data_IF_213824897286
#
_entry.id   IF_213824897286
#
_cell.length_a   1.000
_cell.length_b   1.000
_cell.length_c   1.000
_cell.angle_alpha   90.00
_cell.angle_beta   90.00
_cell.angle_gamma   90.00
#
_symmetry.space_group_name_H-M   'P 1'
#
loop_
_entity.id
_entity.type
_entity.pdbx_description
1 polymer ?
#
# COMPACT_ATOMS: atom_id res chain seq x y z
N UNK A 1 8.39 4.42 5.96
CA UNK A 1 6.83 2.80 7.07
C UNK A 1 6.00 3.13 7.06
N UNK A 2 5.04 2.56 6.80
CA UNK A 2 3.50 2.48 6.69
C UNK A 2 3.24 3.14 8.23
N UNK A 3 2.32 3.68 8.43
CA UNK A 3 1.90 4.37 10.07
C UNK A 3 0.44 3.78 10.24
N UNK A 4 0.58 2.48 10.56
CA UNK A 4 -0.67 1.54 10.93
C UNK A 4 -1.58 2.71 11.88
N UNK A 5 -1.40 3.20 12.99
CA UNK A 5 -1.61 3.93 13.79
C UNK A 5 -2.84 4.85 13.48
N UNK A 6 -1.74 6.32 12.59
CA UNK A 6 -2.00 6.72 11.99
C UNK A 6 -3.03 6.77 10.80
N UNK A 7 -3.23 5.94 9.70
CA UNK A 7 -3.88 4.86 9.18
C UNK A 7 -5.59 4.35 9.65
N UNK A 8 -5.33 3.80 10.99
CA UNK A 8 -6.81 3.41 11.79
C UNK A 8 -7.39 4.91 12.06
N UNK A 9 -6.56 6.01 12.79
CA UNK A 9 -6.95 6.88 13.17
C UNK A 9 -7.90 7.65 11.79
N UNK A 10 -6.98 7.77 10.82
CA UNK A 10 -7.87 8.20 9.43
C UNK A 10 -8.86 7.77 8.90
N UNK A 11 -9.06 6.47 9.01
CA UNK A 11 -10.13 5.59 8.30
C UNK A 11 -11.16 5.51 9.60
N UNK A 12 -11.29 5.44 10.55
CA UNK A 12 -11.86 5.42 11.72
C UNK A 12 -13.19 7.29 11.03
N UNK A 13 -12.04 8.22 11.48
CA UNK A 13 -12.94 10.08 11.06
C UNK A 13 -13.39 9.84 9.65
N UNK A 14 -13.37 8.77 8.92
CA UNK A 14 -13.63 8.28 7.49
C UNK A 14 -14.93 7.84 7.44
N UNK A 15 -15.36 6.62 8.35
CA UNK A 15 -16.25 5.82 8.21
C UNK A 15 -17.27 6.39 8.83
N UNK A 16 -16.81 7.48 9.97
CA UNK A 16 -17.60 7.93 10.72
C UNK A 16 -18.50 9.35 9.81
N UNK A 17 -17.56 9.67 9.38
CA UNK A 17 -17.91 10.87 8.04
C UNK A 17 -19.00 10.06 7.30
N UNK A 18 -18.62 9.12 6.75
CA UNK A 18 -19.43 7.91 5.46
C UNK A 18 -21.04 7.69 6.35
N UNK A 19 -20.90 7.12 7.54
CA UNK A 19 -22.10 6.75 8.74
C UNK A 19 -22.89 8.08 8.89
N UNK A 20 -22.53 9.03 8.41
CA UNK A 20 -23.12 10.52 8.89
C UNK A 20 -24.03 10.79 7.93
N UNK A 21 -23.32 10.49 6.84
CA UNK A 21 -24.05 11.22 5.27
C UNK A 21 -24.96 9.95 4.40
N UNK A 22 -25.08 8.74 5.27
CA UNK A 22 -25.68 7.86 4.59
C UNK A 22 -24.98 7.12 3.38
N UNK A 23 -23.29 7.15 3.39
CA UNK A 23 -22.99 6.37 2.64
C UNK A 23 -22.21 5.19 3.22
N UNK A 24 -21.89 3.91 2.61
CA UNK A 24 -21.69 2.77 2.48
C UNK A 24 -20.02 3.31 2.76
N UNK A 25 -19.14 2.81 3.83
CA UNK A 25 -17.16 3.00 3.78
C UNK A 25 -17.05 1.65 2.20
N UNK A 26 -17.71 0.35 2.64
CA UNK A 26 -17.12 -0.43 1.27
C UNK A 26 -17.19 0.29 0.13
N UNK A 27 -18.04 1.17 -0.11
CA UNK A 27 -17.78 1.83 -1.38
C UNK A 27 -16.80 2.40 -2.02
N UNK A 28 -15.67 2.89 -0.66
CA UNK A 28 -14.79 4.10 -1.41
C UNK A 28 -13.49 3.16 -0.93
N UNK A 29 -12.71 3.34 -2.13
CA UNK A 29 -11.41 2.49 -2.32
C UNK A 29 -10.35 3.24 -1.74
N UNK A 30 -9.25 2.46 -1.02
CA UNK A 30 -8.04 3.26 -0.41
C UNK A 30 -7.04 2.55 -0.64
N UNK A 31 -5.96 3.39 -1.09
CA UNK A 31 -4.87 3.67 -1.62
C UNK A 31 -3.49 3.96 -1.09
N UNK A 32 -2.82 3.55 -1.02
CA UNK A 32 -1.21 4.06 0.06
C UNK A 32 0.12 4.44 -0.99
N UNK A 33 0.93 4.77 -0.34
CA UNK A 33 2.13 4.55 -1.40
C UNK A 33 3.11 3.53 -0.28
N UNK A 34 3.97 3.15 -1.45
CA UNK A 34 4.92 2.37 -1.19
C UNK A 34 6.28 2.61 -1.60
N UNK A 35 7.24 3.35 -0.77
CA UNK A 35 8.54 3.74 -1.20
C UNK A 35 9.28 2.18 -1.27
N UNK A 36 10.35 2.66 -2.75
CA UNK A 36 11.14 1.96 -2.99
C UNK A 36 12.35 2.86 -3.33
N UNK A 37 13.30 2.42 -2.76
CA UNK A 37 14.73 3.12 -2.57
C UNK A 37 15.78 2.16 -2.91
N UNK A 38 17.24 2.82 -3.13
CA UNK A 38 17.95 1.98 -3.41
C UNK A 38 17.87 0.57 -3.14
N UNK A 39 18.28 0.45 -1.31
CA UNK A 39 18.69 -0.48 -0.93
C UNK A 39 17.05 -1.43 -0.90
N UNK A 40 16.01 -1.34 -1.31
CA UNK A 40 14.77 -1.95 -0.42
C UNK A 40 15.07 -3.29 -1.44
N UNK A 41 14.44 -4.21 -0.64
CA UNK A 41 13.93 -5.49 -1.39
C UNK A 41 13.06 -6.01 -1.93
N UNK A 42 12.74 -6.80 -2.47
CA UNK A 42 11.74 -7.10 -2.93
C UNK A 42 10.66 -7.74 -1.81
N UNK A 43 11.58 -8.54 -0.84
CA UNK A 43 10.38 -9.05 0.24
C UNK A 43 9.75 -8.21 1.08
N UNK A 44 10.68 -7.32 1.39
CA UNK A 44 10.10 -6.02 2.01
C UNK A 44 9.15 -5.10 1.70
N UNK A 45 8.71 -4.80 0.23
CA UNK A 45 8.00 -4.52 -0.55
C UNK A 45 6.64 -5.36 -0.42
N UNK A 46 6.84 -6.89 -0.69
CA UNK A 46 5.66 -7.59 -0.60
C UNK A 46 5.15 -7.69 0.95
N UNK A 47 6.22 -7.93 1.83
CA UNK A 47 5.29 -7.45 3.20
C UNK A 47 4.50 -6.39 3.72
N UNK A 48 5.34 -4.87 2.94
CA UNK A 48 4.58 -4.17 3.18
C UNK A 48 2.81 -3.94 2.46
N UNK A 49 3.21 -4.63 1.13
CA UNK A 49 1.67 -4.58 0.53
C UNK A 49 0.78 -6.03 1.33
N UNK A 50 0.97 -7.11 1.58
CA UNK A 50 0.57 -7.84 2.30
C UNK A 50 -0.14 -7.42 4.10
N UNK A 51 0.73 -6.61 4.15
CA UNK A 51 0.55 -5.76 5.41
C UNK A 51 -0.40 -4.70 5.44
N UNK A 52 -0.52 -3.98 4.44
CA UNK A 52 -1.31 -3.02 4.17
C UNK A 52 -2.62 -3.46 3.64
N UNK A 53 -2.82 -4.50 3.01
CA UNK A 53 -3.96 -5.45 2.48
C UNK A 53 -4.80 -6.22 3.97
N UNK A 54 -4.39 -6.63 4.77
CA UNK A 54 -4.62 -6.85 5.84
C UNK A 54 -5.23 -5.95 6.79
N UNK A 55 -5.12 -4.36 6.43
CA UNK A 55 -5.31 -3.32 7.29
C UNK A 55 -6.34 -2.75 6.18
N UNK A 56 -7.44 -3.26 4.85
CA UNK A 56 -8.19 -2.73 4.55
C UNK A 56 -7.62 -1.87 3.20
N UNK A 57 -6.61 -1.38 2.98
CA UNK A 57 -5.96 -1.24 2.02
C UNK A 57 -6.34 -1.87 0.65
N UNK A 58 -7.16 -1.11 -0.57
CA UNK A 58 -7.43 -1.67 -1.77
C UNK A 58 -6.40 -1.57 -2.57
N UNK A 59 -5.26 -0.67 -2.94
CA UNK A 59 -4.28 -0.49 -3.38
C UNK A 59 -2.91 -0.03 -3.53
N UNK A 60 -1.87 -0.44 -3.49
CA UNK A 60 -0.59 -0.18 -3.25
C UNK A 60 0.33 0.40 -4.23
N UNK A 61 0.74 1.46 -4.28
CA UNK A 61 1.48 2.72 -5.29
C UNK A 61 2.53 2.27 -5.02
N UNK A 62 3.51 1.84 -6.51
CA UNK A 62 4.95 1.95 -6.14
C UNK A 62 5.71 2.79 -6.38
N UNK A 63 6.72 3.87 -4.94
CA UNK A 63 6.76 5.46 -5.87
C UNK A 63 8.69 4.58 -5.76
N UNK A 64 9.07 4.38 -7.04
CA UNK A 64 10.22 4.42 -7.23
C UNK A 64 11.21 6.10 -6.42
N UNK A 65 12.10 5.60 -5.39
CA UNK A 65 12.85 7.25 -5.25
C UNK A 65 13.90 7.11 -5.99
N UNK A 66 14.80 8.38 -6.77
CA UNK A 66 15.65 8.24 -7.51
C UNK A 66 16.67 8.15 -6.00
N UNK A 67 18.41 7.67 -6.31
CA UNK A 67 18.22 6.54 -7.30
C UNK A 67 17.79 5.12 -7.63
N UNK A 68 17.82 4.78 -8.87
CA UNK A 68 16.69 3.85 -8.76
C UNK A 68 17.38 2.93 -10.50
N UNK A 69 18.05 1.88 -9.84
CA UNK A 69 18.09 0.96 -11.14
C UNK A 69 17.10 0.06 -11.96
N UNK A 70 17.25 0.08 -13.30
CA UNK A 70 16.10 -0.90 -14.21
C UNK A 70 16.11 -2.00 -13.56
N UNK A 71 17.19 -2.96 -13.63
CA UNK A 71 17.26 -4.11 -12.69
C UNK A 71 16.22 -4.54 -11.29
N UNK A 72 16.70 -3.27 -10.59
CA UNK A 72 15.48 -3.32 -9.55
C UNK A 72 14.15 -3.29 -9.94
N UNK A 73 13.85 -2.73 -11.05
CA UNK A 73 12.54 -2.52 -11.37
C UNK A 73 11.89 -3.64 -11.60
N UNK A 74 12.45 -4.45 -12.68
CA UNK A 74 12.45 -5.83 -12.59
C UNK A 74 12.31 -6.63 -12.13
N UNK A 75 13.42 -7.13 -11.19
CA UNK A 75 13.19 -8.10 -10.50
C UNK A 75 12.17 -8.02 -8.76
N UNK A 76 11.90 -6.67 -9.31
CA UNK A 76 10.70 -6.70 -8.10
C UNK A 76 8.99 -6.69 -9.06
N UNK A 77 9.01 -6.54 -9.96
CA UNK A 77 7.97 -6.84 -10.97
C UNK A 77 8.13 -8.47 -11.16
N UNK A 78 8.90 -8.66 -11.20
CA UNK A 78 9.00 -10.29 -10.84
C UNK A 78 8.76 -10.76 -9.80
N UNK A 79 9.03 -10.79 -8.69
CA UNK A 79 8.49 -11.23 -7.45
C UNK A 79 7.39 -10.43 -7.40
N UNK A 80 6.66 -9.53 -7.54
CA UNK A 80 5.36 -9.48 -7.71
C UNK A 80 4.39 -10.71 -8.10
N UNK A 81 4.35 -10.38 -9.48
CA UNK A 81 3.57 -11.05 -10.31
C UNK A 81 3.82 -12.70 -9.43
N UNK A 82 5.23 -13.23 -9.26
CA UNK A 82 4.71 -14.45 -8.66
C UNK A 82 4.24 -14.54 -7.49
N UNK A 83 4.14 -13.91 -6.91
CA UNK A 83 3.12 -13.47 -5.08
C UNK A 83 1.86 -13.05 -5.86
N UNK A 84 1.55 -12.19 -6.31
CA UNK A 84 0.54 -12.18 -7.04
C UNK A 84 -0.17 -12.29 -7.79
N UNK A 85 0.27 -13.63 -8.46
CA UNK A 85 -0.81 -14.41 -9.68
C UNK A 85 -1.64 -15.50 -9.00
#
# INVERSE_FOLDING_TARGET
MFEDQLFKQKYEVLKTHCKNIGTNIDDIKVSTHVFVEEETKPSSVITEILHQNQLGIHQSILYFQPPIHMSQVEDLTKALMDEFH
#
